data_IF_639751211827
#
_entry.id   IF_639751211827
#
_cell.length_a   1.000
_cell.length_b   1.000
_cell.length_c   1.000
_cell.angle_alpha   90.00
_cell.angle_beta   90.00
_cell.angle_gamma   90.00
#
_symmetry.space_group_name_H-M   'P 1'
#
loop_
_entity.id
_entity.type
_entity.pdbx_description
1 polymer ?
2 non-polymer ?
3 non-polymer ?
4 water ?
#
# COMPACT_ATOMS: atom_id res chain seq x y z
N UNK A 2 -32.72 -0.33 12.51
CA UNK A 2 -31.82 -0.78 11.46
C UNK A 2 -30.58 -1.43 12.06
N UNK A 3 -30.01 -2.39 11.33
CA UNK A 3 -28.86 -3.13 11.83
C UNK A 3 -27.64 -2.24 11.96
N UNK A 4 -26.90 -2.44 13.05
CA UNK A 4 -25.68 -1.69 13.36
C UNK A 4 -24.51 -2.66 13.25
N UNK A 5 -23.65 -2.46 12.26
CA UNK A 5 -22.57 -3.39 11.98
C UNK A 5 -21.20 -2.86 12.40
N UNK A 6 -21.15 -1.88 13.32
CA UNK A 6 -19.87 -1.32 13.71
C UNK A 6 -18.96 -2.39 14.32
N UNK A 7 -19.52 -3.24 15.19
CA UNK A 7 -18.70 -4.29 15.79
C UNK A 7 -18.14 -5.24 14.74
N UNK A 8 -18.98 -5.63 13.78
CA UNK A 8 -18.52 -6.49 12.70
C UNK A 8 -17.41 -5.82 11.89
N UNK A 9 -17.47 -4.50 11.72
CA UNK A 9 -16.41 -3.80 11.03
C UNK A 9 -15.12 -3.79 11.84
N UNK A 10 -15.23 -3.61 13.17
CA UNK A 10 -14.03 -3.65 14.01
C UNK A 10 -13.38 -5.02 13.97
N UNK A 11 -14.18 -6.09 14.06
CA UNK A 11 -13.63 -7.44 14.00
C UNK A 11 -13.02 -7.71 12.64
N UNK A 12 -13.68 -7.24 11.57
CA UNK A 12 -13.12 -7.36 10.23
C UNK A 12 -11.76 -6.67 10.14
N UNK A 13 -11.65 -5.45 10.68
CA UNK A 13 -10.36 -4.78 10.74
C UNK A 13 -9.32 -5.63 11.46
N UNK A 14 -9.72 -6.29 12.55
CA UNK A 14 -8.81 -7.18 13.24
C UNK A 14 -8.37 -8.35 12.37
N UNK A 15 -9.31 -8.95 11.63
CA UNK A 15 -8.98 -10.07 10.77
C UNK A 15 -8.05 -9.65 9.62
N UNK A 16 -8.08 -8.37 9.23
CA UNK A 16 -7.23 -7.90 8.16
C UNK A 16 -5.78 -7.73 8.58
N UNK A 17 -5.48 -7.75 9.87
CA UNK A 17 -4.12 -7.55 10.33
C UNK A 17 -3.25 -8.75 10.02
N UNK A 18 -1.96 -8.48 9.76
CA UNK A 18 -0.98 -9.56 9.65
C UNK A 18 -0.94 -10.35 10.95
N UNK A 19 -0.87 -11.68 10.84
CA UNK A 19 -0.82 -12.51 12.02
C UNK A 19 0.50 -12.33 12.76
N UNK A 20 0.49 -12.70 14.05
CA UNK A 20 1.69 -12.57 14.88
C UNK A 20 2.87 -13.27 14.23
N UNK A 21 2.65 -14.53 13.79
CA UNK A 21 3.73 -15.32 13.25
C UNK A 21 4.32 -14.68 11.99
N UNK A 22 3.46 -14.23 11.08
CA UNK A 22 3.96 -13.68 9.83
C UNK A 22 4.65 -12.33 10.04
N UNK A 23 4.15 -11.52 10.97
CA UNK A 23 4.78 -10.22 11.21
C UNK A 23 6.18 -10.40 11.77
N UNK A 24 6.37 -11.37 12.67
CA UNK A 24 7.71 -11.65 13.18
C UNK A 24 8.62 -12.16 12.07
N UNK A 25 8.10 -13.04 11.21
CA UNK A 25 8.91 -13.56 10.11
C UNK A 25 9.27 -12.46 9.12
N UNK A 26 8.31 -11.58 8.81
CA UNK A 26 8.58 -10.44 7.94
C UNK A 26 9.71 -9.59 8.48
N UNK A 27 9.65 -9.23 9.76
CA UNK A 27 10.64 -8.35 10.35
C UNK A 27 12.01 -9.03 10.41
N UNK A 28 12.04 -10.29 10.82
CA UNK A 28 13.30 -11.03 10.84
C UNK A 28 13.91 -11.09 9.44
N UNK A 29 13.09 -11.41 8.43
CA UNK A 29 13.59 -11.50 7.07
C UNK A 29 14.10 -10.14 6.58
N UNK A 30 13.40 -9.06 6.95
CA UNK A 30 13.81 -7.75 6.47
C UNK A 30 15.13 -7.33 7.11
N UNK A 31 15.38 -7.74 8.35
CA UNK A 31 16.68 -7.50 8.96
C UNK A 31 17.77 -8.34 8.29
N UNK A 32 17.45 -9.60 7.95
CA UNK A 32 18.43 -10.45 7.28
C UNK A 32 18.76 -9.90 5.90
N UNK A 33 17.76 -9.39 5.17
CA UNK A 33 18.03 -8.83 3.86
C UNK A 33 18.95 -7.62 3.95
N UNK A 34 18.73 -6.76 4.94
CA UNK A 34 19.59 -5.58 5.10
C UNK A 34 21.05 -6.01 5.31
N UNK A 35 21.28 -6.95 6.22
CA UNK A 35 22.64 -7.41 6.48
C UNK A 35 23.25 -8.08 5.26
N UNK A 36 22.43 -8.84 4.51
CA UNK A 36 22.93 -9.49 3.31
C UNK A 36 23.36 -8.47 2.26
N UNK A 37 22.58 -7.40 2.10
CA UNK A 37 22.93 -6.36 1.14
C UNK A 37 24.15 -5.58 1.62
N UNK A 38 24.20 -5.25 2.91
CA UNK A 38 25.35 -4.53 3.45
C UNK A 38 26.64 -5.33 3.26
N UNK A 39 26.60 -6.63 3.53
CA UNK A 39 27.79 -7.46 3.36
C UNK A 39 28.19 -7.57 1.90
N UNK A 40 27.21 -7.63 1.00
CA UNK A 40 27.51 -7.76 -0.42
C UNK A 40 28.27 -6.55 -0.94
N UNK A 41 27.84 -5.34 -0.54
CA UNK A 41 28.51 -4.15 -1.02
C UNK A 41 29.86 -3.96 -0.33
N UNK A 42 29.95 -4.30 0.95
CA UNK A 42 31.24 -4.24 1.63
C UNK A 42 32.27 -5.12 0.93
N UNK A 43 31.83 -6.27 0.41
CA UNK A 43 32.76 -7.21 -0.22
C UNK A 43 33.05 -6.85 -1.68
N UNK A 44 32.04 -6.46 -2.44
CA UNK A 44 32.14 -6.38 -3.89
C UNK A 44 32.18 -4.96 -4.45
N UNK A 45 31.54 -3.99 -3.79
CA UNK A 45 31.55 -2.59 -4.24
C UNK A 45 31.52 -1.68 -3.03
N UNK A 46 32.59 -1.68 -2.22
CA UNK A 46 32.58 -0.87 -1.00
C UNK A 46 32.56 0.62 -1.26
N UNK A 47 32.74 1.05 -2.51
CA UNK A 47 32.62 2.46 -2.85
C UNK A 47 31.20 2.98 -2.69
N UNK A 48 30.22 2.09 -2.59
CA UNK A 48 28.82 2.45 -2.39
C UNK A 48 28.33 1.82 -1.10
N UNK A 49 27.69 2.62 -0.25
CA UNK A 49 27.21 2.16 1.05
C UNK A 49 25.69 2.27 1.04
N UNK A 50 24.96 1.17 1.20
CA UNK A 50 23.49 1.24 1.24
C UNK A 50 22.97 1.55 2.64
N UNK A 51 21.89 2.31 2.69
CA UNK A 51 21.14 2.57 3.91
C UNK A 51 19.67 2.32 3.63
N UNK A 52 18.88 2.15 4.69
CA UNK A 52 17.54 1.61 4.56
C UNK A 52 16.51 2.43 5.31
N UNK A 53 15.28 2.41 4.80
CA UNK A 53 14.16 3.15 5.38
C UNK A 53 12.88 2.41 5.02
N UNK A 54 12.18 1.90 6.03
CA UNK A 54 10.89 1.27 5.79
C UNK A 54 9.90 2.33 5.33
N UNK A 55 9.18 2.04 4.24
CA UNK A 55 8.25 2.99 3.65
C UNK A 55 6.90 2.33 3.40
N UNK A 56 6.03 3.00 2.66
CA UNK A 56 4.79 2.36 2.25
C UNK A 56 3.84 2.09 3.41
N UNK A 57 2.96 1.11 3.17
CA UNK A 57 1.87 0.84 4.10
C UNK A 57 2.37 0.40 5.47
N UNK A 58 3.47 -0.35 5.50
CA UNK A 58 3.98 -0.82 6.80
C UNK A 58 4.42 0.36 7.66
N UNK A 59 5.07 1.35 7.05
CA UNK A 59 5.48 2.54 7.80
C UNK A 59 4.27 3.39 8.15
N UNK A 60 3.29 3.47 7.25
CA UNK A 60 2.09 4.27 7.47
C UNK A 60 1.09 3.60 8.41
N UNK A 61 1.27 2.32 8.71
CA UNK A 61 0.36 1.64 9.61
C UNK A 61 -0.95 1.19 8.98
N UNK A 62 -0.95 0.92 7.68
CA UNK A 62 -2.16 0.52 6.96
C UNK A 62 -2.03 -0.83 6.27
N UNK A 63 -1.04 -1.64 6.66
CA UNK A 63 -0.86 -2.93 6.01
C UNK A 63 -1.99 -3.87 6.34
N UNK A 64 -2.48 -4.60 5.33
CA UNK A 64 -3.40 -5.71 5.52
C UNK A 64 -2.78 -6.95 4.89
N UNK A 65 -3.21 -8.11 5.39
CA UNK A 65 -2.94 -9.34 4.65
C UNK A 65 -4.02 -9.53 3.59
N UNK A 66 -3.66 -10.26 2.54
CA UNK A 66 -4.60 -10.50 1.45
C UNK A 66 -5.48 -11.71 1.76
N UNK A 67 -6.46 -11.95 0.89
CA UNK A 67 -7.34 -13.10 1.03
C UNK A 67 -6.58 -14.42 1.00
N UNK A 68 -5.36 -14.43 0.45
CA UNK A 68 -4.50 -15.60 0.44
C UNK A 68 -3.50 -15.61 1.59
N UNK A 69 -3.68 -14.73 2.57
CA UNK A 69 -2.77 -14.57 3.72
C UNK A 69 -1.39 -14.05 3.30
N UNK A 70 -1.27 -13.47 2.12
CA UNK A 70 -0.03 -12.83 1.72
C UNK A 70 0.06 -11.43 2.34
N UNK A 71 1.27 -11.01 2.64
CA UNK A 71 1.52 -9.66 3.16
C UNK A 71 2.91 -9.23 2.73
N UNK A 72 3.20 -7.95 2.92
CA UNK A 72 4.50 -7.46 2.46
C UNK A 72 4.93 -6.25 3.26
N UNK A 73 6.18 -5.87 3.02
CA UNK A 73 6.84 -4.71 3.61
C UNK A 73 7.68 -4.07 2.52
N UNK A 74 7.65 -2.74 2.45
CA UNK A 74 8.49 -1.99 1.52
C UNK A 74 9.67 -1.43 2.30
N UNK A 75 10.89 -1.78 1.90
CA UNK A 75 12.11 -1.33 2.56
C UNK A 75 12.97 -0.64 1.51
N UNK A 76 13.04 0.68 1.58
CA UNK A 76 13.83 1.43 0.60
C UNK A 76 15.32 1.26 0.84
N UNK A 77 16.05 1.07 -0.25
CA UNK A 77 17.51 0.87 -0.22
C UNK A 77 18.15 2.07 -0.89
N UNK A 78 18.83 2.90 -0.10
CA UNK A 78 19.37 4.17 -0.56
C UNK A 78 20.88 4.12 -0.66
N UNK A 79 21.43 4.74 -1.70
CA UNK A 79 22.86 4.91 -1.85
C UNK A 79 23.19 6.40 -1.81
N UNK A 80 23.96 6.80 -0.80
CA UNK A 80 24.31 8.19 -0.56
C UNK A 80 25.81 8.28 -0.36
N UNK A 81 26.53 9.16 -1.08
CA UNK A 81 26.02 10.06 -2.12
C UNK A 81 25.66 9.30 -3.40
N UNK A 82 25.30 10.02 -4.45
CA UNK A 82 24.76 9.38 -5.65
C UNK A 82 25.81 8.56 -6.38
N UNK A 83 25.62 7.25 -6.55
CA UNK A 83 26.47 6.49 -7.47
C UNK A 83 26.21 6.93 -8.90
N UNK A 84 27.29 7.21 -9.63
CA UNK A 84 27.16 7.62 -11.02
C UNK A 84 27.09 6.41 -11.95
N UNK A 85 26.05 5.62 -11.74
CA UNK A 85 25.74 4.46 -12.57
C UNK A 85 24.26 4.49 -12.90
N UNK A 86 23.86 3.65 -13.85
CA UNK A 86 22.45 3.54 -14.21
C UNK A 86 21.64 2.93 -13.08
N UNK A 87 20.35 3.24 -13.07
CA UNK A 87 19.48 2.67 -12.06
C UNK A 87 19.42 1.16 -12.12
N UNK A 88 19.43 0.60 -13.33
CA UNK A 88 19.39 -0.85 -13.47
C UNK A 88 20.65 -1.49 -12.89
N UNK A 89 21.76 -0.75 -12.88
CA UNK A 89 23.00 -1.27 -12.29
C UNK A 89 22.86 -1.40 -10.79
N UNK A 90 22.35 -0.38 -10.11
CA UNK A 90 22.11 -0.48 -8.67
C UNK A 90 21.13 -1.59 -8.36
N UNK A 91 20.06 -1.70 -9.17
CA UNK A 91 19.10 -2.77 -8.96
C UNK A 91 19.74 -4.14 -9.14
N UNK A 92 20.57 -4.31 -10.17
CA UNK A 92 21.21 -5.60 -10.41
C UNK A 92 22.09 -6.01 -9.24
N UNK A 93 22.82 -5.05 -8.65
CA UNK A 93 23.66 -5.39 -7.50
C UNK A 93 22.81 -5.81 -6.30
N UNK A 94 21.72 -5.09 -6.04
CA UNK A 94 20.82 -5.47 -4.95
C UNK A 94 20.22 -6.84 -5.22
N UNK A 95 19.84 -7.09 -6.48
CA UNK A 95 19.31 -8.40 -6.86
C UNK A 95 20.34 -9.51 -6.61
N UNK A 96 21.57 -9.29 -7.06
CA UNK A 96 22.64 -10.25 -6.80
C UNK A 96 22.84 -10.46 -5.31
N UNK A 97 22.68 -9.38 -4.52
CA UNK A 97 22.94 -9.46 -3.09
C UNK A 97 21.90 -10.30 -2.36
N UNK A 98 20.62 -10.11 -2.68
CA UNK A 98 19.57 -10.84 -1.98
C UNK A 98 19.42 -12.26 -2.51
N UNK A 99 19.93 -12.54 -3.70
CA UNK A 99 19.89 -13.89 -4.23
C UNK A 99 20.64 -14.85 -3.31
N UNK A 100 20.04 -16.03 -3.09
CA UNK A 100 20.59 -16.99 -2.17
C UNK A 100 19.94 -16.98 -0.80
N UNK A 101 19.04 -16.03 -0.54
CA UNK A 101 18.25 -16.04 0.68
C UNK A 101 17.46 -17.34 0.77
N UNK A 102 17.61 -18.04 1.89
CA UNK A 102 16.96 -19.34 2.06
C UNK A 102 15.45 -19.16 2.10
N UNK A 103 14.74 -20.00 1.36
CA UNK A 103 13.29 -19.94 1.34
C UNK A 103 12.71 -18.76 0.61
N UNK A 104 13.50 -18.13 -0.27
CA UNK A 104 13.03 -16.96 -1.01
C UNK A 104 13.58 -17.00 -2.43
N UNK A 105 12.86 -16.33 -3.34
CA UNK A 105 13.29 -16.17 -4.72
C UNK A 105 13.10 -14.71 -5.11
N UNK A 106 14.14 -14.04 -5.60
CA UNK A 106 14.02 -12.63 -5.98
C UNK A 106 13.53 -12.45 -7.40
N UNK A 107 12.82 -11.34 -7.61
CA UNK A 107 12.30 -10.94 -8.92
C UNK A 107 12.68 -9.49 -9.16
N UNK A 108 13.23 -9.22 -10.35
CA UNK A 108 13.67 -7.87 -10.72
C UNK A 108 12.49 -7.15 -11.38
N UNK A 109 11.77 -6.37 -10.58
CA UNK A 109 10.66 -5.55 -11.09
C UNK A 109 11.21 -4.25 -11.69
N UNK A 110 10.30 -3.48 -12.31
CA UNK A 110 10.75 -2.24 -12.93
C UNK A 110 11.23 -1.23 -11.88
N UNK A 111 10.54 -1.14 -10.75
CA UNK A 111 10.84 -0.11 -9.76
C UNK A 111 11.21 -0.68 -8.40
N UNK A 112 11.49 -1.97 -8.29
CA UNK A 112 11.98 -2.53 -7.04
C UNK A 112 12.56 -3.91 -7.31
N UNK A 113 13.34 -4.38 -6.34
CA UNK A 113 13.69 -5.79 -6.24
C UNK A 113 12.70 -6.42 -5.28
N UNK A 114 11.95 -7.42 -5.75
CA UNK A 114 10.97 -8.10 -4.92
C UNK A 114 11.51 -9.46 -4.49
N UNK A 115 11.48 -9.71 -3.20
CA UNK A 115 11.96 -10.97 -2.64
C UNK A 115 10.73 -11.75 -2.17
N UNK A 116 10.39 -12.81 -2.90
CA UNK A 116 9.21 -13.62 -2.60
C UNK A 116 9.59 -14.77 -1.70
N UNK A 117 8.96 -14.86 -0.54
CA UNK A 117 9.25 -15.91 0.42
C UNK A 117 8.20 -17.02 0.32
N UNK A 118 8.66 -18.27 0.29
CA UNK A 118 7.75 -19.40 0.21
C UNK A 118 6.78 -19.46 1.39
N UNK A 119 7.14 -18.84 2.52
CA UNK A 119 6.29 -18.82 3.70
C UNK A 119 5.08 -17.90 3.55
N UNK A 120 4.94 -17.20 2.44
CA UNK A 120 3.72 -16.44 2.18
C UNK A 120 3.81 -14.96 2.46
N UNK A 121 4.95 -14.35 2.14
CA UNK A 121 5.09 -12.91 2.22
C UNK A 121 6.19 -12.49 1.26
N UNK A 122 6.26 -11.19 0.96
CA UNK A 122 7.34 -10.68 0.14
C UNK A 122 7.82 -9.35 0.71
N UNK A 123 9.04 -9.00 0.35
CA UNK A 123 9.64 -7.72 0.73
C UNK A 123 10.05 -7.02 -0.55
N UNK A 124 9.52 -5.81 -0.76
CA UNK A 124 9.87 -5.01 -1.92
C UNK A 124 10.98 -4.04 -1.54
N UNK A 125 12.01 -3.99 -2.39
CA UNK A 125 13.18 -3.15 -2.16
C UNK A 125 13.29 -2.13 -3.29
N UNK A 126 12.57 -1.02 -3.20
CA UNK A 126 12.84 0.09 -4.13
C UNK A 126 14.22 0.65 -3.86
N UNK A 127 14.93 0.98 -4.94
CA UNK A 127 16.33 1.39 -4.87
C UNK A 127 16.42 2.87 -5.23
N UNK A 128 17.16 3.62 -4.42
CA UNK A 128 17.27 5.07 -4.56
C UNK A 128 18.73 5.49 -4.53
N UNK A 129 19.00 6.65 -5.11
CA UNK A 129 20.22 7.40 -4.87
C UNK A 129 19.85 8.80 -4.42
N UNK A 130 20.71 9.38 -3.59
CA UNK A 130 20.44 10.66 -2.95
C UNK A 130 21.79 11.24 -2.53
N UNK A 131 21.93 12.56 -2.66
CA UNK A 131 23.25 13.15 -2.51
C UNK A 131 23.63 13.40 -1.05
N UNK A 132 22.67 13.76 -0.20
CA UNK A 132 22.97 14.19 1.16
C UNK A 132 22.26 13.31 2.17
N UNK A 133 22.95 13.02 3.28
CA UNK A 133 22.50 11.99 4.22
C UNK A 133 21.31 12.45 5.04
N UNK A 134 21.27 13.72 5.45
CA UNK A 134 20.24 14.25 6.32
C UNK A 134 19.70 15.57 5.75
N UNK A 135 18.94 15.47 4.67
CA UNK A 135 18.34 16.63 4.02
C UNK A 135 16.98 16.20 3.49
N UNK A 136 15.92 16.57 4.22
CA UNK A 136 14.57 16.21 3.79
C UNK A 136 14.08 17.09 2.64
N UNK A 137 14.73 18.22 2.38
CA UNK A 137 14.36 19.06 1.25
C UNK A 137 14.84 18.49 -0.09
N UNK A 138 15.77 17.53 -0.07
CA UNK A 138 16.23 16.89 -1.29
C UNK A 138 15.42 15.62 -1.52
N UNK A 139 14.77 15.53 -2.67
CA UNK A 139 14.02 14.32 -2.94
C UNK A 139 14.94 13.26 -3.55
N UNK A 140 14.80 12.00 -3.13
CA UNK A 140 15.65 10.95 -3.68
C UNK A 140 15.25 10.58 -5.10
N UNK A 141 16.18 9.99 -5.83
CA UNK A 141 15.97 9.51 -7.18
C UNK A 141 15.73 8.01 -7.16
N UNK A 142 14.54 7.58 -7.61
CA UNK A 142 14.23 6.17 -7.67
C UNK A 142 14.88 5.54 -8.89
N UNK A 143 15.58 4.42 -8.69
CA UNK A 143 16.12 3.67 -9.81
C UNK A 143 15.00 2.94 -10.55
N UNK A 144 15.08 2.96 -11.87
CA UNK A 144 14.05 2.36 -12.72
C UNK A 144 14.75 1.43 -13.72
N UNK A 145 14.27 0.18 -13.79
CA UNK A 145 14.92 -0.81 -14.64
C UNK A 145 14.87 -0.40 -16.11
N UNK A 146 13.75 0.14 -16.55
CA UNK A 146 13.52 0.38 -17.97
C UNK A 146 13.85 1.80 -18.42
N UNK A 147 14.23 2.68 -17.51
CA UNK A 147 14.46 4.05 -17.90
C UNK A 147 15.31 4.84 -16.92
N UNK A 148 15.22 6.16 -17.04
CA UNK A 148 16.01 7.07 -16.23
C UNK A 148 15.47 7.11 -14.80
N UNK A 149 16.31 7.59 -13.88
CA UNK A 149 15.90 7.80 -12.50
C UNK A 149 14.68 8.73 -12.44
N UNK A 150 13.83 8.50 -11.45
CA UNK A 150 12.64 9.31 -11.24
C UNK A 150 12.70 9.94 -9.85
N UNK A 151 12.50 11.25 -9.78
CA UNK A 151 12.37 11.90 -8.49
C UNK A 151 11.16 11.34 -7.75
N UNK A 152 11.34 11.04 -6.46
CA UNK A 152 10.31 10.42 -5.65
C UNK A 152 10.35 11.04 -4.26
N UNK A 153 9.28 10.81 -3.48
CA UNK A 153 9.16 11.41 -2.15
C UNK A 153 8.50 10.44 -1.17
N UNK A 154 9.09 9.25 -0.97
CA UNK A 154 8.43 8.28 -0.07
C UNK A 154 8.26 8.80 1.35
N UNK A 155 9.23 9.56 1.86
CA UNK A 155 9.11 10.10 3.21
C UNK A 155 8.04 11.19 3.28
N UNK A 156 7.87 11.97 2.22
CA UNK A 156 6.84 13.00 2.22
C UNK A 156 5.44 12.38 2.27
N UNK A 157 5.24 11.25 1.59
CA UNK A 157 3.95 10.56 1.65
C UNK A 157 3.65 10.15 3.09
N UNK A 158 4.66 9.61 3.78
CA UNK A 158 4.46 9.18 5.17
C UNK A 158 4.11 10.36 6.06
N UNK A 159 4.83 11.48 5.89
CA UNK A 159 4.53 12.68 6.67
C UNK A 159 3.13 13.19 6.39
N UNK A 160 2.76 13.24 5.11
CA UNK A 160 1.43 13.70 4.73
C UNK A 160 0.35 12.84 5.38
N UNK A 161 0.48 11.52 5.28
CA UNK A 161 -0.52 10.63 5.86
C UNK A 161 -0.53 10.73 7.38
N UNK A 162 0.65 10.89 8.00
CA UNK A 162 0.72 11.09 9.45
C UNK A 162 -0.13 12.28 9.87
N UNK A 163 -0.06 13.39 9.12
CA UNK A 163 -0.86 14.56 9.47
C UNK A 163 -2.35 14.31 9.28
N UNK A 164 -2.71 13.44 8.33
CA UNK A 164 -4.12 13.08 8.15
C UNK A 164 -4.60 12.16 9.25
N UNK A 165 -3.71 11.28 9.76
CA UNK A 165 -4.09 10.33 10.81
C UNK A 165 -4.27 11.00 12.17
N UNK A 166 -3.59 12.12 12.40
CA UNK A 166 -3.58 12.73 13.72
C UNK A 166 -4.99 13.05 14.19
N UNK A 167 -5.30 12.67 15.43
CA UNK A 167 -6.63 12.86 16.01
C UNK A 167 -7.71 12.24 15.13
N UNK A 168 -7.38 11.13 14.47
CA UNK A 168 -8.26 10.57 13.44
C UNK A 168 -8.00 9.07 13.27
N UNK A 169 -8.13 8.26 14.34
CA UNK A 169 -7.73 6.85 14.23
C UNK A 169 -8.59 6.03 13.27
N UNK A 170 -9.80 6.48 12.93
CA UNK A 170 -10.63 5.72 11.99
C UNK A 170 -10.01 5.69 10.60
N UNK A 171 -9.13 6.64 10.27
CA UNK A 171 -8.64 6.72 8.90
C UNK A 171 -7.89 5.45 8.49
N UNK A 172 -7.03 4.92 9.37
CA UNK A 172 -6.31 3.70 8.99
C UNK A 172 -7.28 2.54 8.82
N UNK A 173 -8.39 2.54 9.56
CA UNK A 173 -9.40 1.51 9.35
C UNK A 173 -10.07 1.67 7.99
N UNK A 174 -10.46 2.90 7.64
CA UNK A 174 -11.07 3.15 6.33
C UNK A 174 -10.15 2.72 5.21
N UNK A 175 -8.86 3.07 5.30
CA UNK A 175 -7.91 2.67 4.27
C UNK A 175 -7.84 1.15 4.18
N UNK A 176 -7.85 0.48 5.34
CA UNK A 176 -7.78 -0.98 5.35
C UNK A 176 -9.03 -1.59 4.71
N UNK A 177 -10.22 -1.06 5.02
CA UNK A 177 -11.44 -1.57 4.39
C UNK A 177 -11.36 -1.44 2.88
N UNK A 178 -10.92 -0.27 2.40
CA UNK A 178 -10.87 -0.03 0.95
C UNK A 178 -9.82 -0.91 0.29
N UNK A 179 -8.69 -1.14 0.96
CA UNK A 179 -7.69 -2.05 0.42
C UNK A 179 -8.23 -3.47 0.30
N UNK A 180 -9.04 -3.89 1.27
CA UNK A 180 -9.64 -5.21 1.20
C UNK A 180 -10.64 -5.30 0.05
N UNK A 181 -11.35 -4.21 -0.23
CA UNK A 181 -12.21 -4.14 -1.40
C UNK A 181 -11.40 -4.36 -2.68
N UNK A 182 -10.28 -3.63 -2.82
CA UNK A 182 -9.41 -3.85 -3.97
C UNK A 182 -8.92 -5.29 -4.03
N UNK A 183 -8.58 -5.86 -2.87
CA UNK A 183 -8.08 -7.23 -2.82
C UNK A 183 -9.14 -8.25 -3.19
N UNK A 184 -10.42 -7.90 -2.99
CA UNK A 184 -11.52 -8.80 -3.31
C UNK A 184 -11.81 -8.82 -4.81
N UNK A 185 -11.84 -7.66 -5.44
CA UNK A 185 -12.19 -7.55 -6.85
C UNK A 185 -10.96 -7.77 -7.74
N UNK A 186 -9.85 -7.13 -7.38
CA UNK A 186 -8.62 -7.16 -8.17
C UNK A 186 -8.90 -6.76 -9.61
N UNK A 187 -8.20 -7.35 -10.57
CA UNK A 187 -8.37 -6.98 -11.97
C UNK A 187 -8.10 -5.51 -12.22
N UNK A 188 -9.15 -4.76 -12.52
CA UNK A 188 -9.03 -3.34 -12.85
C UNK A 188 -8.82 -2.45 -11.63
N UNK A 189 -8.91 -2.99 -10.42
CA UNK A 189 -8.90 -2.16 -9.23
C UNK A 189 -7.56 -1.46 -9.05
N UNK A 190 -7.55 -0.29 -8.43
CA UNK A 190 -6.31 0.47 -8.24
C UNK A 190 -5.48 -0.08 -7.08
N UNK A 191 -4.24 0.36 -6.93
CA UNK A 191 -3.39 -0.15 -5.85
C UNK A 191 -3.74 0.47 -4.50
N UNK A 192 -3.09 -0.07 -3.47
CA UNK A 192 -3.38 0.37 -2.10
C UNK A 192 -3.05 1.83 -1.88
N UNK A 193 -1.99 2.34 -2.52
CA UNK A 193 -1.63 3.74 -2.37
C UNK A 193 -2.77 4.65 -2.84
N UNK A 194 -3.50 4.23 -3.88
CA UNK A 194 -4.65 5.02 -4.33
C UNK A 194 -5.73 5.07 -3.26
N UNK A 195 -6.00 3.95 -2.58
CA UNK A 195 -6.98 3.94 -1.51
C UNK A 195 -6.55 4.83 -0.35
N UNK A 196 -5.24 4.83 -0.04
CA UNK A 196 -4.73 5.70 1.01
C UNK A 196 -4.99 7.17 0.69
N UNK A 197 -4.70 7.58 -0.54
CA UNK A 197 -4.86 8.97 -0.93
C UNK A 197 -6.33 9.35 -0.97
N UNK A 198 -7.17 8.51 -1.58
CA UNK A 198 -8.58 8.86 -1.74
C UNK A 198 -9.31 8.91 -0.41
N UNK A 199 -9.06 7.94 0.47
CA UNK A 199 -9.68 7.96 1.79
C UNK A 199 -9.22 9.18 2.59
N UNK A 200 -7.94 9.52 2.51
CA UNK A 200 -7.43 10.66 3.26
C UNK A 200 -8.02 11.97 2.77
N UNK A 201 -8.20 12.11 1.45
CA UNK A 201 -8.68 13.38 0.91
C UNK A 201 -10.19 13.53 1.09
N UNK A 202 -10.95 12.44 0.98
CA UNK A 202 -12.39 12.52 0.85
C UNK A 202 -13.11 11.83 2.00
N UNK A 203 -12.42 11.55 3.09
CA UNK A 203 -13.03 10.93 4.26
C UNK A 203 -14.26 11.68 4.73
N UNK A 204 -15.31 10.92 5.05
CA UNK A 204 -16.45 11.41 5.80
C UNK A 204 -16.54 10.66 7.11
N UNK A 205 -16.99 11.34 8.16
CA UNK A 205 -16.95 10.79 9.51
C UNK A 205 -18.35 10.47 10.01
N UNK A 206 -18.45 9.39 10.79
CA UNK A 206 -19.65 9.08 11.57
C UNK A 206 -19.18 8.31 12.81
N UNK A 207 -18.96 9.04 13.89
CA UNK A 207 -18.43 8.45 15.11
C UNK A 207 -19.32 7.31 15.60
N UNK A 208 -18.68 6.19 15.95
CA UNK A 208 -19.38 5.03 16.46
C UNK A 208 -19.92 4.08 15.41
N UNK A 209 -19.87 4.44 14.13
CA UNK A 209 -20.45 3.64 13.03
C UNK A 209 -19.45 3.60 11.87
N UNK A 210 -18.51 2.66 11.93
CA UNK A 210 -17.58 2.49 10.82
C UNK A 210 -18.31 2.11 9.53
N UNK A 211 -19.45 1.41 9.65
CA UNK A 211 -20.21 1.04 8.45
C UNK A 211 -20.76 2.28 7.76
N UNK A 212 -21.38 3.18 8.52
CA UNK A 212 -21.89 4.42 7.92
C UNK A 212 -20.73 5.30 7.44
N UNK A 213 -19.64 5.36 8.22
CA UNK A 213 -18.49 6.14 7.81
C UNK A 213 -17.93 5.67 6.47
N UNK A 214 -17.85 4.36 6.27
CA UNK A 214 -17.35 3.85 4.98
C UNK A 214 -18.33 4.17 3.86
N UNK A 215 -19.63 4.01 4.10
CA UNK A 215 -20.63 4.36 3.09
C UNK A 215 -20.50 5.83 2.69
N UNK A 216 -20.47 6.72 3.68
CA UNK A 216 -20.35 8.14 3.39
C UNK A 216 -19.05 8.44 2.65
N UNK A 217 -17.95 7.81 3.05
CA UNK A 217 -16.67 8.04 2.40
C UNK A 217 -16.68 7.56 0.95
N UNK A 218 -17.34 6.42 0.68
CA UNK A 218 -17.45 5.94 -0.69
C UNK A 218 -18.16 6.95 -1.58
N UNK A 219 -19.26 7.52 -1.10
CA UNK A 219 -20.00 8.51 -1.89
C UNK A 219 -19.18 9.78 -2.09
N UNK A 220 -18.40 10.17 -1.07
CA UNK A 220 -17.54 11.34 -1.22
C UNK A 220 -16.46 11.09 -2.25
N UNK A 221 -15.84 9.90 -2.23
CA UNK A 221 -14.86 9.54 -3.24
C UNK A 221 -15.48 9.56 -4.63
N UNK A 222 -16.70 9.01 -4.75
CA UNK A 222 -17.35 8.99 -6.06
C UNK A 222 -17.60 10.40 -6.57
N UNK A 223 -18.08 11.30 -5.70
CA UNK A 223 -18.33 12.68 -6.13
C UNK A 223 -17.06 13.32 -6.65
N UNK A 224 -15.95 13.13 -5.95
CA UNK A 224 -14.68 13.73 -6.38
C UNK A 224 -14.19 13.14 -7.70
N UNK A 225 -14.28 11.82 -7.84
CA UNK A 225 -13.76 11.18 -9.05
C UNK A 225 -14.67 11.41 -10.25
N UNK A 226 -15.97 11.63 -10.03
CA UNK A 226 -16.85 12.01 -11.13
C UNK A 226 -16.48 13.37 -11.69
N UNK A 227 -16.07 14.29 -10.82
CA UNK A 227 -15.66 15.62 -11.29
C UNK A 227 -14.32 15.58 -12.00
N UNK A 228 -13.38 14.77 -11.49
CA UNK A 228 -12.03 14.74 -12.03
C UNK A 228 -11.44 13.38 -11.67
N UNK A 229 -11.40 12.47 -12.65
CA UNK A 229 -10.90 11.12 -12.40
C UNK A 229 -9.38 11.17 -12.38
N UNK A 230 -8.82 11.28 -11.17
CA UNK A 230 -7.38 11.39 -10.99
C UNK A 230 -7.06 11.05 -9.54
N UNK A 231 -5.78 10.77 -9.29
CA UNK A 231 -5.34 10.43 -7.93
C UNK A 231 -3.85 10.76 -7.83
N UNK A 232 -3.56 12.05 -7.60
CA UNK A 232 -2.20 12.55 -7.61
C UNK A 232 -1.51 12.21 -6.29
N UNK A 233 -0.28 11.75 -6.38
CA UNK A 233 0.49 11.40 -5.17
C UNK A 233 0.90 12.68 -4.45
N UNK A 234 0.65 12.79 -3.14
CA UNK A 234 1.04 14.00 -2.42
C UNK A 234 2.54 14.24 -2.50
N UNK A 235 2.92 15.50 -2.72
CA UNK A 235 4.30 15.88 -2.78
C UNK A 235 4.98 15.67 -4.12
N UNK A 236 4.47 14.77 -4.96
CA UNK A 236 4.97 14.58 -6.31
C UNK A 236 3.86 14.98 -7.29
N UNK A 237 3.76 16.26 -7.67
CA UNK A 237 2.85 16.63 -8.75
C UNK A 237 3.11 15.82 -10.02
N UNK A 238 2.08 15.73 -10.85
CA UNK A 238 2.12 15.02 -12.13
C UNK A 238 2.27 13.51 -11.95
N UNK A 239 2.43 13.06 -10.70
CA UNK A 239 2.42 11.64 -10.37
C UNK A 239 0.97 11.26 -10.09
N UNK A 240 0.23 11.02 -11.18
CA UNK A 240 -1.19 10.69 -11.12
C UNK A 240 -1.34 9.18 -11.25
N UNK A 241 -1.82 8.53 -10.19
CA UNK A 241 -1.94 7.08 -10.19
C UNK A 241 -2.93 6.57 -11.23
N UNK A 242 -3.82 7.43 -11.73
CA UNK A 242 -4.81 7.02 -12.71
C UNK A 242 -4.45 7.47 -14.12
N UNK A 243 -3.23 7.96 -14.35
CA UNK A 243 -2.89 8.57 -15.63
C UNK A 243 -2.88 7.55 -16.77
N UNK A 244 -2.65 6.28 -16.48
CA UNK A 244 -2.60 5.25 -17.50
C UNK A 244 -3.96 4.59 -17.74
N UNK A 245 -4.97 4.93 -16.96
CA UNK A 245 -6.27 4.27 -17.05
C UNK A 245 -7.01 4.76 -18.29
N UNK A 246 -7.25 3.87 -19.24
CA UNK A 246 -8.07 4.25 -20.38
C UNK A 246 -9.53 4.31 -19.97
N UNK A 247 -10.41 4.69 -20.91
CA UNK A 247 -11.82 4.86 -20.57
C UNK A 247 -12.43 3.56 -20.08
N UNK A 248 -11.97 2.41 -20.60
CA UNK A 248 -12.52 1.13 -20.19
C UNK A 248 -12.21 0.83 -18.73
N UNK A 249 -10.94 1.00 -18.33
CA UNK A 249 -10.58 0.72 -16.95
C UNK A 249 -11.27 1.69 -16.00
N UNK A 250 -11.37 2.96 -16.38
CA UNK A 250 -12.08 3.94 -15.56
C UNK A 250 -13.54 3.54 -15.38
N UNK A 251 -14.21 3.17 -16.47
CA UNK A 251 -15.61 2.81 -16.40
C UNK A 251 -15.82 1.56 -15.53
N UNK A 252 -14.91 0.59 -15.64
CA UNK A 252 -15.03 -0.61 -14.82
C UNK A 252 -14.90 -0.28 -13.34
N UNK A 253 -13.94 0.56 -12.97
CA UNK A 253 -13.77 0.92 -11.57
C UNK A 253 -14.94 1.72 -11.04
N UNK A 254 -15.37 2.75 -11.80
CA UNK A 254 -16.48 3.57 -11.33
C UNK A 254 -17.78 2.80 -11.28
N UNK A 255 -17.93 1.77 -12.13
CA UNK A 255 -19.10 0.91 -12.05
C UNK A 255 -19.05 0.06 -10.78
N UNK A 256 -17.89 -0.50 -10.46
CA UNK A 256 -17.76 -1.25 -9.22
C UNK A 256 -18.00 -0.36 -8.01
N UNK A 257 -17.55 0.90 -8.08
CA UNK A 257 -17.82 1.83 -6.99
C UNK A 257 -19.31 2.11 -6.85
N UNK A 258 -20.01 2.26 -7.98
CA UNK A 258 -21.46 2.40 -7.95
C UNK A 258 -22.13 1.20 -7.28
N UNK A 259 -21.70 0.00 -7.66
CA UNK A 259 -22.30 -1.20 -7.09
C UNK A 259 -22.02 -1.34 -5.60
N UNK A 260 -20.79 -1.02 -5.20
CA UNK A 260 -20.44 -1.00 -3.77
C UNK A 260 -21.34 -0.04 -3.02
N UNK A 261 -21.50 1.18 -3.54
CA UNK A 261 -22.31 2.19 -2.88
C UNK A 261 -23.76 1.75 -2.79
N UNK A 262 -24.29 1.18 -3.88
CA UNK A 262 -25.68 0.72 -3.87
C UNK A 262 -25.90 -0.34 -2.80
N UNK A 263 -24.98 -1.30 -2.69
CA UNK A 263 -25.12 -2.36 -1.70
C UNK A 263 -24.88 -1.82 -0.29
N UNK A 264 -23.95 -0.88 -0.14
CA UNK A 264 -23.72 -0.28 1.17
C UNK A 264 -24.96 0.48 1.65
N UNK A 265 -25.61 1.22 0.74
CA UNK A 265 -26.86 1.89 1.09
C UNK A 265 -27.91 0.89 1.54
N UNK A 266 -28.05 -0.21 0.79
CA UNK A 266 -29.03 -1.22 1.16
C UNK A 266 -28.70 -1.85 2.52
N UNK A 267 -27.40 -2.06 2.79
CA UNK A 267 -27.01 -2.68 4.05
C UNK A 267 -27.32 -1.77 5.23
N UNK A 268 -26.98 -0.48 5.12
CA UNK A 268 -27.23 0.47 6.20
C UNK A 268 -28.73 0.58 6.48
N UNK A 269 -29.57 0.39 5.47
CA UNK A 269 -31.02 0.46 5.64
C UNK A 269 -31.66 -0.90 5.86
N UNK A 270 -30.86 -1.95 6.08
CA UNK A 270 -31.41 -3.27 6.33
C UNK A 270 -31.73 -3.45 7.81
N UNK A 271 -32.88 -4.05 8.09
CA UNK A 271 -33.18 -4.48 9.44
C UNK A 271 -32.53 -5.81 9.76
N UNK A 272 -32.33 -6.65 8.75
CA UNK A 272 -31.81 -8.00 8.91
C UNK A 272 -30.28 -7.93 8.94
N UNK A 273 -29.70 -8.30 10.08
CA UNK A 273 -28.25 -8.14 10.26
C UNK A 273 -27.47 -9.10 9.38
N UNK A 274 -27.99 -10.31 9.16
CA UNK A 274 -27.33 -11.26 8.27
C UNK A 274 -27.30 -10.73 6.85
N UNK A 275 -28.44 -10.24 6.35
CA UNK A 275 -28.47 -9.69 5.00
C UNK A 275 -27.54 -8.50 4.86
N UNK A 276 -27.54 -7.61 5.85
CA UNK A 276 -26.64 -6.46 5.82
C UNK A 276 -25.18 -6.89 5.73
N UNK A 277 -24.80 -7.91 6.52
CA UNK A 277 -23.42 -8.38 6.49
C UNK A 277 -23.07 -8.99 5.14
N UNK A 278 -24.03 -9.67 4.51
CA UNK A 278 -23.76 -10.26 3.20
C UNK A 278 -23.55 -9.19 2.14
N UNK A 279 -24.28 -8.08 2.23
CA UNK A 279 -24.09 -6.99 1.27
C UNK A 279 -22.71 -6.38 1.40
N UNK A 280 -22.23 -6.16 2.63
CA UNK A 280 -20.88 -5.68 2.82
C UNK A 280 -19.84 -6.71 2.39
N UNK A 281 -20.03 -7.96 2.80
CA UNK A 281 -19.06 -9.02 2.52
C UNK A 281 -18.86 -9.24 1.03
N UNK A 282 -19.91 -8.97 0.22
CA UNK A 282 -19.82 -9.12 -1.22
C UNK A 282 -18.67 -8.29 -1.80
N UNK A 283 -18.43 -7.11 -1.23
CA UNK A 283 -17.40 -6.22 -1.73
C UNK A 283 -16.15 -6.20 -0.87
N UNK A 284 -16.27 -6.39 0.43
CA UNK A 284 -15.11 -6.35 1.33
C UNK A 284 -14.36 -7.67 1.43
N UNK A 285 -14.97 -8.77 1.01
CA UNK A 285 -14.31 -10.06 1.05
C UNK A 285 -14.74 -10.91 2.22
N UNK A 286 -14.27 -12.15 2.21
CA UNK A 286 -14.80 -13.19 3.08
C UNK A 286 -14.26 -13.13 4.50
N UNK A 287 -13.32 -12.23 4.81
CA UNK A 287 -12.94 -12.02 6.21
C UNK A 287 -13.99 -11.20 6.95
N UNK A 288 -14.91 -10.57 6.24
CA UNK A 288 -16.05 -9.90 6.84
C UNK A 288 -17.15 -10.93 7.06
N UNK A 289 -17.65 -11.04 8.29
CA UNK A 289 -18.78 -11.93 8.51
C UNK A 289 -19.56 -11.49 9.74
N UNK A 290 -20.76 -12.05 9.87
CA UNK A 290 -21.63 -11.73 11.01
C UNK A 290 -21.20 -12.48 12.27
N UNK A 291 -20.86 -13.76 12.13
CA UNK A 291 -20.43 -14.57 13.27
C UNK A 291 -19.01 -14.20 13.68
X LIG B 1 6.22 -3.92 -12.72
X LIG B 1 7.43 -4.71 -13.15
X LIG B 1 5.71 -2.96 -13.78
X LIG B 1 5.15 -4.74 -12.06
X LIG B 1 5.89 -2.02 -10.63
X LIG B 1 5.95 -0.60 -11.12
X LIG B 1 4.55 -2.71 -10.42
X LIG B 1 6.81 -2.96 -11.55
X LIG B 1 6.66 -2.12 -9.23
X LIG B 1 6.05 -2.90 -8.20
X LIG B 1 6.46 -2.40 -6.83
X LIG B 1 7.49 -1.41 -6.92
X LIG B 1 5.31 -1.73 -6.10
X LIG B 1 4.57 -2.68 -5.33
X LIG B 1 5.99 -0.71 -5.22
X LIG B 1 6.26 -1.28 -3.94
X LIG B 1 7.30 -0.40 -5.94
X LIG B 1 7.14 0.92 -6.59
X LIG B 1 6.48 1.15 -7.73
X LIG B 1 6.51 2.48 -8.04
X LIG B 1 7.21 3.09 -7.07
X LIG B 1 7.65 4.48 -6.76
X LIG B 1 7.32 5.50 -7.58
X LIG B 1 8.37 4.69 -5.64
X LIG B 1 8.70 3.68 -4.81
X LIG B 1 8.34 2.41 -5.02
X LIG B 1 7.61 2.06 -6.12
X LIG C 1 1.19 -1.16 -0.66
X LIG C 1 2.48 -1.22 0.14
X LIG C 1 0.99 -2.28 -1.66
X LIG C 1 -0.05 -0.87 0.16
X LIG C 1 1.60 0.27 -3.12
X LIG C 1 2.10 -1.05 -3.69
X LIG C 1 0.45 0.97 -3.80
X LIG C 1 1.31 0.19 -1.51
X LIG C 1 2.88 1.24 -3.06
X LIG C 1 3.68 1.09 -1.87
X LIG C 1 4.61 2.28 -1.71
X LIG C 1 5.40 2.41 -2.89
X LIG C 1 3.86 3.59 -1.54
X LIG C 1 3.65 3.92 -0.16
X LIG C 1 4.78 4.59 -2.18
X LIG C 1 5.71 5.09 -1.22
X LIG C 1 5.52 3.79 -3.24
X LIG C 1 4.84 4.03 -4.52
X LIG C 1 4.11 3.15 -5.23
X LIG C 1 3.63 3.71 -6.37
X LIG C 1 4.06 4.99 -6.39
X LIG C 1 3.92 6.16 -7.27
X LIG C 1 3.23 6.10 -8.43
X LIG C 1 4.55 7.30 -6.90
X LIG C 1 5.25 7.40 -5.76
X LIG C 1 5.41 6.39 -4.91
X LIG C 1 4.85 5.19 -5.16
X LIG D 1 4.76 -2.90 -2.42
#
# INVERSE_FOLDING_TARGET
SMANLDTQFQEFYGELQITVTKKQALITSHNNLRTKIQKYFAKNHPEYVPSFYIQGSYKMGTTIRTRDDECDLDDGCYFIPKPEVKGITLQNWVMDAVNGTVGATPVHKNKCIRVNYAAGYHIDLPVYRKERCNDNTEHPELAVRDGEYELSDPREIVQWFNSKKKDNPVLIRLVSYLKSWCDTVRGFMPPGLAMTILASKYQKKHEGRDDIALRDTLKSIRTALQANFSCVVPGTPYDDLFESYDSNRQEKFMSELNGFIEDADRAVNEKNKLKASKLWKKHLGNRFHLAPDENDAEMSKLDKLRDIGNKVLTGIATTAHNGYIHAAEGVKNVSHRNYGN
ADP PB O1B O2B O3B PA O1A O2A O3A O5' C5' C4' O4' C3' O3' C2' O2' C1' N9 C8 N7 C5 C6 N6 N1 C2 N3 C4
ADP PB O1B O2B O3B PA O1A O2A O3A O5' C5' C4' O4' C3' O3' C2' O2' C1' N9 C8 N7 C5 C6 N6 N1 C2 N3 C4
MG MG
#
